data_IF_786532432756
#
_entry.id   IF_786532432756
#
_cell.length_a   1.000
_cell.length_b   1.000
_cell.length_c   1.000
_cell.angle_alpha   90.00
_cell.angle_beta   90.00
_cell.angle_gamma   90.00
#
_symmetry.space_group_name_H-M   'P 1'
#
loop_
_entity.id
_entity.type
_entity.pdbx_description
1 polymer ?
#
# COMPACT_ATOMS: atom_id res chain seq x y z
N UNK A 1 -5.56 9.80 13.21
CA UNK A 1 -6.66 9.04 12.10
C UNK A 1 -6.61 7.47 12.32
N UNK A 2 -7.97 7.02 12.63
CA UNK A 2 -7.83 5.61 12.44
C UNK A 2 -8.75 5.23 11.12
N UNK A 3 -9.08 5.67 10.18
CA UNK A 3 -9.99 5.39 9.29
C UNK A 3 -9.54 6.23 7.82
N UNK A 4 -10.24 6.38 6.71
CA UNK A 4 -9.80 6.50 5.39
C UNK A 4 -10.28 8.00 5.04
N UNK A 5 -9.68 8.95 4.42
CA UNK A 5 -10.12 10.26 3.96
C UNK A 5 -10.66 10.17 3.08
N UNK A 6 -10.12 9.53 1.84
CA UNK A 6 -10.82 9.33 0.41
C UNK A 6 -10.11 7.92 -0.03
N UNK A 7 -10.89 8.01 -1.13
CA UNK A 7 -10.65 6.25 -1.80
C UNK A 7 -8.88 5.82 -2.30
N UNK A 8 -8.16 7.43 -2.41
CA UNK A 8 -6.73 7.24 -2.47
C UNK A 8 -6.17 7.20 -0.91
N UNK A 9 -6.69 7.99 -0.40
CA UNK A 9 -5.63 8.53 0.93
C UNK A 9 -6.44 7.70 2.08
N UNK A 10 -5.78 6.50 2.07
CA UNK A 10 -6.28 4.97 3.00
C UNK A 10 -5.72 5.25 4.31
N UNK A 11 -6.30 4.71 5.29
CA UNK A 11 -5.42 4.46 6.71
C UNK A 11 -5.46 2.90 6.84
N UNK A 12 -3.65 2.36 7.35
CA UNK A 12 -3.86 0.72 7.20
C UNK A 12 -3.92 0.89 9.16
N UNK A 13 -5.01 0.25 10.04
CA UNK A 13 -4.51 0.52 11.55
C UNK A 13 -4.64 -1.28 11.60
N UNK A 14 -4.05 -1.64 12.63
CA UNK A 14 -3.99 -2.80 13.44
C UNK A 14 -3.70 -2.21 15.26
N UNK A 15 -4.34 -3.36 15.54
CA UNK A 15 -4.66 -3.27 17.44
C UNK A 15 -3.42 -3.37 18.37
N UNK A 16 -2.20 -4.12 17.72
CA UNK A 16 -1.20 -5.24 18.26
C UNK A 16 -0.18 -4.71 17.71
N UNK A 17 0.03 -3.42 16.90
CA UNK A 17 1.58 -3.00 15.82
C UNK A 17 2.08 -1.79 17.42
N UNK A 18 3.46 -2.15 17.39
CA UNK A 18 4.62 -1.17 17.77
C UNK A 18 4.49 0.06 16.58
N UNK A 19 5.50 0.72 16.89
CA UNK A 19 6.07 2.21 16.01
C UNK A 19 6.76 1.81 14.79
N UNK A 20 5.43 1.52 13.06
CA UNK A 20 6.36 1.05 12.04
C UNK A 20 6.71 0.14 12.20
N UNK A 21 6.33 -1.12 13.22
CA UNK A 21 6.71 -2.41 13.08
C UNK A 21 6.52 -2.99 11.90
N UNK A 22 5.51 -2.99 10.44
CA UNK A 22 5.16 -2.79 9.12
C UNK A 22 6.32 -2.73 7.76
N UNK A 23 7.43 -1.87 8.81
CA UNK A 23 8.57 -1.29 7.84
C UNK A 23 9.42 -2.31 8.30
N UNK A 24 9.27 -3.30 9.45
CA UNK A 24 10.73 -3.79 9.45
C UNK A 24 10.96 -4.87 8.65
N UNK A 25 12.42 -5.76 8.38
CA UNK A 25 12.07 -6.84 7.75
C UNK A 25 11.52 -7.69 8.27
N UNK A 26 10.52 -8.62 7.17
CA UNK A 26 10.09 -9.80 7.66
C UNK A 26 11.01 -11.27 8.78
N UNK A 27 10.20 -11.59 9.69
CA UNK A 27 10.53 -12.55 10.36
C UNK A 27 9.79 -13.59 10.33
N UNK A 28 9.93 -15.05 10.33
CA UNK A 28 8.86 -16.10 10.19
C UNK A 28 8.44 -16.32 11.49
N UNK A 29 8.27 -15.61 12.46
CA UNK A 29 8.11 -14.98 13.85
C UNK A 29 6.71 -14.08 13.67
N UNK A 30 6.55 -13.69 12.52
CA UNK A 30 5.64 -12.58 12.58
C UNK A 30 4.50 -12.79 12.55
N UNK A 31 3.42 -11.87 13.40
CA UNK A 31 2.16 -12.17 13.66
C UNK A 31 1.10 -12.48 12.27
N UNK A 32 0.28 -13.41 11.91
CA UNK A 32 -0.72 -13.15 10.94
C UNK A 32 -1.32 -11.77 10.70
N UNK A 33 -1.84 -10.92 11.64
CA UNK A 33 -2.39 -9.67 11.04
C UNK A 33 -0.59 -8.85 10.31
N UNK A 34 -0.08 -9.14 10.67
CA UNK A 34 1.09 -7.71 10.55
C UNK A 34 1.34 -8.12 8.74
N UNK A 35 1.87 -9.58 9.00
CA UNK A 35 1.57 -10.67 7.40
C UNK A 35 0.57 -9.71 6.33
N UNK A 36 -0.36 -9.93 6.96
CA UNK A 36 -2.02 -9.59 5.98
C UNK A 36 -1.83 -8.02 5.77
N UNK A 37 -1.41 -7.15 6.93
CA UNK A 37 -1.37 -5.58 6.90
C UNK A 37 0.22 -5.22 5.84
N UNK A 38 1.18 -5.64 5.41
CA UNK A 38 1.80 -5.55 4.39
C UNK A 38 1.49 -6.02 3.40
N UNK A 39 0.81 -6.76 3.45
CA UNK A 39 0.59 -7.46 2.12
C UNK A 39 -0.90 -6.89 1.24
N UNK A 40 -1.51 -5.70 2.46
CA UNK A 40 -2.68 -4.62 1.65
C UNK A 40 -1.55 -3.60 1.09
N UNK A 41 -0.74 -3.21 1.87
CA UNK A 41 0.04 -2.08 1.96
C UNK A 41 0.86 -2.30 0.58
N UNK A 42 1.59 -3.60 -0.02
CA UNK A 42 2.26 -4.08 -1.24
C UNK A 42 1.42 -3.69 -2.28
N UNK A 43 -0.55 -3.92 -2.04
CA UNK A 43 -1.50 -4.05 -3.07
C UNK A 43 -1.24 -2.91 -3.58
N UNK A 44 -1.48 -1.99 -2.24
CA UNK A 44 -2.09 -0.14 -2.69
C UNK A 44 -0.59 0.16 -3.83
N UNK A 45 0.31 -0.15 -3.58
CA UNK A 45 1.36 0.10 -3.97
C UNK A 45 2.01 0.02 -5.39
N UNK A 46 1.66 -1.37 -5.52
CA UNK A 46 1.48 -1.96 -7.53
C UNK A 46 0.44 -1.20 -7.97
N UNK A 47 -1.02 -1.02 -7.04
CA UNK A 47 -1.94 -0.30 -7.74
C UNK A 47 -1.44 1.23 -8.10
N UNK A 48 -0.88 2.29 -7.52
CA UNK A 48 0.05 3.22 -7.95
C UNK A 48 0.96 2.81 -9.18
N UNK A 49 1.76 2.17 -8.82
CA UNK A 49 2.68 2.08 -10.00
C UNK A 49 2.25 1.50 -11.62
N UNK A 50 1.19 0.70 -11.32
CA UNK A 50 0.06 0.14 -12.65
C UNK A 50 -0.38 1.44 -13.31
N UNK A 51 -1.01 2.10 -12.42
CA UNK A 51 -1.54 3.53 -12.37
C UNK A 51 -0.87 4.54 -13.35
N UNK A 52 0.22 4.72 -13.04
CA UNK A 52 1.22 5.41 -13.72
C UNK A 52 1.69 5.20 -14.83
N UNK A 53 2.05 3.62 -15.07
CA UNK A 53 1.99 3.16 -16.08
C UNK A 53 1.29 3.28 -17.21
N UNK A 54 0.02 2.99 -16.74
CA UNK A 54 -1.37 3.22 -17.91
C UNK A 54 -1.62 4.94 -18.11
N UNK A 55 -1.17 5.94 -17.29
CA UNK A 55 -1.58 7.22 -17.43
C UNK A 55 -0.32 7.62 -18.42
N UNK A 56 0.95 6.94 -18.02
CA UNK A 56 1.97 7.53 -19.25
C UNK A 56 2.01 7.14 -20.37
N UNK A 57 1.30 6.13 -20.93
CA UNK A 57 1.15 5.25 -22.07
C UNK A 57 -0.40 5.68 -22.32
N UNK A 58 -1.24 6.33 -21.74
CA UNK A 58 -2.27 7.42 -22.24
C UNK A 58 -1.58 8.77 -22.60
N UNK A 59 -1.03 9.46 -22.02
CA UNK A 59 0.02 11.06 -22.11
C UNK A 59 0.60 10.52 -23.78
N UNK A 60 1.78 9.85 -24.20
CA UNK A 60 2.47 9.40 -25.14
C UNK A 60 1.45 9.54 -26.39
N UNK A 61 0.20 8.34 -26.31
CA UNK A 61 -0.59 8.22 -27.63
C UNK A 61 -1.36 10.02 -27.60
N UNK A 62 -1.63 10.76 -27.12
CA UNK A 62 -2.22 12.13 -27.21
C UNK A 62 -0.94 12.67 -27.46
N UNK A 63 -0.10 12.78 -27.59
CA UNK A 63 1.42 13.77 -28.14
C UNK A 63 2.05 12.85 -29.38
N UNK A 64 1.65 11.72 -30.11
CA UNK A 64 1.99 11.23 -31.14
C UNK A 64 1.08 11.85 -32.09
#
# INVERSE_FOLDING_TARGET
ILSDLSKSLVAITTINGSHCLDLQPSRETDPEWLIKQRKKEVKIIKGWIKQYYSDLAAFRRIHE
#
